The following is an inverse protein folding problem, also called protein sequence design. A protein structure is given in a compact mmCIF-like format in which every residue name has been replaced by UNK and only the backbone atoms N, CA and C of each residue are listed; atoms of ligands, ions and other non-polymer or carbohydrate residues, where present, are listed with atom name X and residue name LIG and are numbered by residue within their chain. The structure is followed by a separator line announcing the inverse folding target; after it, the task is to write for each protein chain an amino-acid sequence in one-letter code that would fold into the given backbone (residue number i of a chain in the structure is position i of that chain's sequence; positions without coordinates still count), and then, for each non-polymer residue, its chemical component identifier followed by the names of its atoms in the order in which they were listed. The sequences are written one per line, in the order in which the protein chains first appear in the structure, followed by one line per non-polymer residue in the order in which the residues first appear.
data_IF_009967062833
#
_entry.id   IF_009967062833
#
_cell.length_a   1.000
_cell.length_b   1.000
_cell.length_c   1.000
_cell.angle_alpha   90.00
_cell.angle_beta   90.00
_cell.angle_gamma   90.00
#
_symmetry.space_group_name_H-M   'P 1'
#
loop_
_entity.id
_entity.type
_entity.pdbx_description
1 polymer ?
#
# COMPACT_ATOMS: atom_id res chain seq x y z
N UNK A 1 -9.67 38.28 -23.93
CA UNK A 1 -9.68 37.42 -24.53
C UNK A 1 -11.00 36.08 -24.14
N UNK A 2 -11.92 35.90 -24.88
CA UNK A 2 -13.47 35.17 -24.62
C UNK A 2 -12.79 33.89 -25.06
N UNK A 3 -12.31 32.74 -23.90
CA UNK A 3 -12.27 31.20 -24.13
C UNK A 3 -13.81 30.74 -24.61
N UNK A 4 -13.96 30.03 -25.52
CA UNK A 4 -15.44 29.59 -25.92
C UNK A 4 -15.55 27.82 -25.22
N UNK A 5 -16.83 27.55 -25.10
CA UNK A 5 -16.84 26.38 -24.43
C UNK A 5 -16.24 25.34 -25.21
N UNK A 6 -16.22 25.31 -26.87
CA UNK A 6 -16.11 24.07 -27.46
C UNK A 6 -14.55 24.23 -27.37
N UNK A 7 -13.21 25.14 -27.29
CA UNK A 7 -11.67 25.10 -27.09
C UNK A 7 -11.10 24.42 -25.62
N UNK A 8 -12.66 24.86 -25.15
CA UNK A 8 -12.45 24.41 -23.18
C UNK A 8 -12.39 22.45 -23.54
N UNK A 9 -14.19 22.00 -24.17
CA UNK A 9 -14.08 20.44 -24.32
C UNK A 9 -12.67 20.33 -25.50
N UNK A 10 -12.35 20.76 -26.03
CA UNK A 10 -11.56 20.19 -27.15
C UNK A 10 -9.58 20.13 -26.46
N UNK A 11 -9.46 20.71 -25.66
CA UNK A 11 -8.48 20.78 -24.47
C UNK A 11 -8.59 19.26 -23.19
N UNK A 12 -9.66 19.03 -23.04
CA UNK A 12 -9.81 18.51 -22.18
C UNK A 12 -10.01 16.94 -22.50
N UNK A 13 -9.97 16.99 -23.95
CA UNK A 13 -10.11 15.78 -25.10
C UNK A 13 -8.61 15.37 -25.13
N UNK A 14 -7.82 16.34 -25.39
CA UNK A 14 -6.63 16.50 -26.15
C UNK A 14 -5.51 15.67 -24.82
N UNK A 15 -6.41 15.62 -23.49
CA UNK A 15 -5.12 15.97 -22.34
C UNK A 15 -5.78 14.85 -21.39
N UNK A 16 -6.82 13.98 -21.91
CA UNK A 16 -7.18 13.02 -21.65
C UNK A 16 -7.87 13.47 -20.22
N UNK A 17 -8.57 14.43 -19.68
CA UNK A 17 -8.98 15.29 -18.76
C UNK A 17 -10.32 14.43 -18.31
N UNK A 18 -10.64 13.72 -17.20
CA UNK A 18 -11.58 12.86 -16.90
C UNK A 18 -12.17 13.11 -15.60
N UNK A 19 -13.16 14.67 -15.46
CA UNK A 19 -13.53 15.18 -14.29
C UNK A 19 -14.41 16.42 -14.47
N UNK A 20 -15.12 16.47 -13.61
CA UNK A 20 -16.19 17.95 -13.67
C UNK A 20 -15.30 19.16 -12.95
N UNK A 21 -14.31 19.77 -13.54
CA UNK A 21 -13.52 20.64 -12.88
C UNK A 21 -13.42 21.87 -14.16
N UNK A 22 -14.59 22.01 -15.05
CA UNK A 22 -14.56 23.16 -16.13
C UNK A 22 -14.77 24.58 -15.79
N UNK A 23 -14.86 24.56 -14.41
CA UNK A 23 -15.00 26.07 -13.87
C UNK A 23 -13.21 26.16 -13.25
N UNK A 24 -12.04 25.62 -12.88
CA UNK A 24 -10.60 25.86 -12.70
C UNK A 24 -10.26 25.66 -13.76
N UNK A 25 -10.46 24.98 -14.97
CA UNK A 25 -9.56 25.16 -16.24
C UNK A 25 -10.06 26.45 -17.01
N UNK A 26 -11.26 26.95 -16.89
CA UNK A 26 -11.22 28.57 -17.77
C UNK A 26 -10.08 29.20 -17.13
N UNK A 27 -9.65 29.29 -16.17
CA UNK A 27 -8.83 30.81 -15.33
C UNK A 27 -7.37 29.68 -15.53
N UNK A 28 -6.83 28.56 -15.71
CA UNK A 28 -5.81 28.05 -15.94
C UNK A 28 -5.00 28.64 -17.21
N UNK A 29 -3.82 29.06 -17.16
CA UNK A 29 -2.86 29.45 -18.00
C UNK A 29 -2.35 28.55 -18.82
N UNK A 30 -2.63 27.11 -18.47
CA UNK A 30 -2.11 26.29 -20.05
C UNK A 30 -3.53 26.38 -21.10
N UNK A 31 -4.46 26.41 -20.66
CA UNK A 31 -5.54 26.63 -21.60
C UNK A 31 -5.58 27.81 -22.44
N UNK A 32 -4.97 29.24 -21.74
CA UNK A 32 -4.86 30.03 -22.29
C UNK A 32 -3.69 30.11 -23.29
N UNK A 33 -2.94 29.62 -22.91
CA UNK A 33 -1.67 29.09 -23.72
C UNK A 33 -1.86 28.32 -24.99
N UNK A 34 -2.81 26.75 -24.64
CA UNK A 34 -3.07 26.10 -25.60
C UNK A 34 -4.13 26.84 -27.03
N UNK A 35 -4.86 27.31 -26.71
CA UNK A 35 -5.76 28.53 -27.78
C UNK A 35 -5.25 29.35 -28.19
N UNK A 36 -4.04 29.91 -27.67
CA UNK A 36 -3.69 30.98 -27.89
C UNK A 36 -2.39 30.05 -29.18
N UNK A 37 -1.67 29.00 -28.88
CA UNK A 37 -1.02 28.43 -29.95
C UNK A 37 -2.08 27.66 -30.73
N UNK A 38 -2.93 27.17 -30.68
CA UNK A 38 -3.78 26.38 -31.72
C UNK A 38 -3.93 27.89 -32.55
N UNK A 39 -4.57 29.07 -31.84
CA UNK A 39 -4.98 30.12 -33.25
C UNK A 39 -3.97 30.59 -34.13
N UNK A 40 -2.64 30.93 -33.45
CA UNK A 40 -1.55 30.57 -34.36
C UNK A 40 -0.83 29.95 -35.39
N UNK A 41 -1.67 29.05 -35.93
CA UNK A 41 -1.79 28.10 -36.35
C UNK A 41 -0.01 26.75 -36.73
N UNK A 42 -0.07 27.29 -34.74
CA UNK A 42 1.58 26.48 -34.80
C UNK A 42 1.54 25.07 -34.46
N UNK A 43 1.83 24.32 -35.45
CA UNK A 43 1.87 22.90 -34.84
C UNK A 43 2.79 22.90 -33.54
N UNK A 44 2.17 22.33 -32.58
CA UNK A 44 3.17 21.94 -31.68
C UNK A 44 3.94 20.54 -32.51
N UNK A 45 5.18 20.85 -32.58
CA UNK A 45 6.43 19.81 -32.55
C UNK A 45 6.34 19.34 -31.14
N UNK A 46 6.05 17.75 -31.38
CA UNK A 46 5.76 17.08 -29.84
C UNK A 46 7.47 16.83 -29.75
N UNK A 47 7.92 17.91 -28.84
CA UNK A 47 9.41 17.53 -28.39
C UNK A 47 9.22 16.21 -28.05
N UNK A 48 10.30 15.23 -28.49
CA UNK A 48 10.55 14.14 -28.08
C UNK A 48 11.13 14.42 -26.83
N UNK A 49 10.90 13.96 -25.98
CA UNK A 49 10.95 13.73 -24.68
C UNK A 49 12.82 13.43 -24.91
N UNK A 50 13.99 14.48 -25.05
CA UNK A 50 15.41 14.05 -24.76
C UNK A 50 15.47 12.83 -24.17
N UNK A 51 15.87 11.84 -25.04
CA UNK A 51 16.41 10.75 -24.41
C UNK A 51 17.36 11.30 -23.63
N UNK A 52 17.48 10.78 -21.98
CA UNK A 52 18.73 11.44 -21.18
C UNK A 52 19.78 11.02 -21.73
N UNK A 53 20.76 11.67 -22.18
CA UNK A 53 21.91 11.35 -22.75
C UNK A 53 22.74 10.98 -21.33
N UNK A 54 23.07 9.52 -21.19
CA UNK A 54 23.56 9.24 -20.21
C UNK A 54 25.31 9.45 -20.83
N UNK A 55 25.85 9.62 -19.64
CA UNK A 55 27.93 10.02 -19.55
C UNK A 55 28.52 8.88 -20.28
N UNK A 56 29.10 8.91 -21.15
CA UNK A 56 29.99 7.23 -21.61
C UNK A 56 30.76 7.39 -20.50
N UNK A 57 30.87 6.16 -19.38
CA UNK A 57 31.69 5.68 -18.53
C UNK A 57 32.95 4.88 -19.60
N UNK A 58 34.19 5.15 -19.24
CA UNK A 58 34.69 4.11 -20.31
C UNK A 58 35.12 3.17 -19.34
N UNK A 59 35.70 3.35 -18.13
CA UNK A 59 36.18 1.90 -17.11
C UNK A 59 34.31 1.27 -16.84
N UNK A 60 34.40 -0.01 -17.10
CA UNK A 60 33.81 -0.86 -16.86
C UNK A 60 33.28 -1.16 -15.71
N UNK A 61 34.01 -1.16 -14.71
CA UNK A 61 34.16 -1.11 -13.17
C UNK A 61 33.24 0.11 -12.50
N UNK A 62 33.35 1.40 -13.06
CA UNK A 62 32.85 2.45 -12.55
C UNK A 62 31.57 2.32 -13.07
N UNK A 63 31.10 1.65 -14.46
CA UNK A 63 30.65 1.72 -15.31
C UNK A 63 28.88 0.78 -14.20
N UNK A 64 29.37 -0.65 -14.09
CA UNK A 64 29.22 -1.40 -12.97
C UNK A 64 28.33 -0.80 -12.14
N UNK A 65 29.39 -0.07 -11.28
CA UNK A 65 28.97 0.71 -9.73
C UNK A 65 27.80 1.94 -9.68
N UNK A 66 27.86 2.67 -11.12
CA UNK A 66 27.21 3.52 -11.48
C UNK A 66 25.43 2.65 -11.54
N UNK A 67 25.91 1.92 -12.99
CA UNK A 67 24.33 1.04 -12.88
C UNK A 67 23.95 0.69 -11.50
N UNK A 68 24.56 -0.28 -10.57
CA UNK A 68 23.61 -0.68 -9.27
C UNK A 68 23.13 0.59 -8.58
N UNK A 69 23.99 1.78 -8.82
CA UNK A 69 22.96 2.94 -8.47
C UNK A 69 21.83 3.55 -8.40
N UNK A 70 22.04 3.57 -10.08
CA UNK A 70 20.68 3.66 -10.80
C UNK A 70 19.57 2.38 -10.71
N UNK A 71 19.91 1.33 -9.95
CA UNK A 71 18.89 0.46 -10.37
C UNK A 71 18.22 0.33 -8.41
N UNK A 72 19.32 0.88 -7.78
CA UNK A 72 19.02 1.39 -6.28
C UNK A 72 17.79 2.64 -6.05
N UNK A 73 18.45 3.58 -6.61
CA UNK A 73 17.49 4.67 -6.83
C UNK A 73 16.22 4.51 -7.49
N UNK A 74 16.24 3.74 -8.83
CA UNK A 74 14.80 3.54 -9.73
C UNK A 74 14.07 2.37 -8.62
N UNK A 75 14.37 1.40 -8.11
CA UNK A 75 13.83 0.81 -6.94
C UNK A 75 13.27 1.80 -5.76
N UNK A 76 13.71 2.93 -5.35
CA UNK A 76 13.63 3.44 -4.36
C UNK A 76 12.30 4.89 -4.76
N UNK A 77 12.75 4.54 -6.02
CA UNK A 77 11.42 5.72 -6.18
C UNK A 77 10.03 5.27 -6.71
N UNK A 78 10.49 3.58 -7.07
CA UNK A 78 9.07 2.92 -7.31
C UNK A 78 8.53 2.42 -5.86
N UNK A 79 9.43 2.57 -5.00
CA UNK A 79 8.84 2.02 -3.68
C UNK A 79 7.77 3.52 -2.70
N UNK A 80 8.75 4.83 -3.01
CA UNK A 80 7.64 5.64 -3.03
C UNK A 80 6.68 5.79 -3.60
N UNK A 81 6.53 5.52 -4.76
CA UNK A 81 5.27 5.82 -5.56
C UNK A 81 4.39 5.00 -5.70
N UNK A 82 4.63 3.50 -5.08
CA UNK A 82 3.60 2.39 -4.26
C UNK A 82 3.23 3.19 -3.02
N UNK A 83 3.83 3.36 -2.02
CA UNK A 83 3.39 4.48 -0.93
C UNK A 83 2.63 5.61 -1.14
N UNK A 84 2.81 6.66 -2.00
CA UNK A 84 2.14 7.40 -2.40
C UNK A 84 0.78 7.06 -3.20
N UNK A 85 0.85 6.13 -3.73
CA UNK A 85 -0.91 5.52 -4.03
C UNK A 85 -1.38 4.40 -3.19
N UNK A 86 -0.57 4.15 -1.76
CA UNK A 86 -1.59 3.10 -1.16
C UNK A 86 -2.29 4.23 0.06
N UNK A 87 -1.20 5.18 0.22
CA UNK A 87 -1.70 6.20 0.91
C UNK A 87 -3.29 7.14 0.57
N UNK A 88 -2.92 7.21 -0.89
CA UNK A 88 -4.24 7.87 -1.53
C UNK A 88 -5.15 6.95 -1.88
N UNK A 89 -5.42 5.53 -1.58
CA UNK A 89 -5.98 4.90 -1.78
C UNK A 89 -6.76 4.46 -0.16
N UNK A 90 -5.93 4.69 0.64
CA UNK A 90 -6.35 4.60 2.31
C UNK A 90 -7.75 5.58 2.49
N UNK A 91 -8.59 5.23 3.11
CA UNK A 91 -9.70 6.27 3.51
C UNK A 91 -9.56 7.78 4.08
N UNK A 92 -10.04 8.69 3.93
CA UNK A 92 -9.28 9.87 4.24
C UNK A 92 -10.13 9.60 5.68
N UNK A 93 -9.00 9.84 6.36
CA UNK A 93 -9.14 9.62 8.21
C UNK A 93 -9.85 10.86 8.43
N UNK A 94 -11.41 10.81 9.41
CA UNK A 94 -12.25 11.46 9.39
C UNK A 94 -11.87 12.19 10.55
N UNK A 95 -11.31 13.62 9.77
CA UNK A 95 -10.38 14.11 11.58
C UNK A 95 -11.47 14.82 12.28
N UNK A 96 -13.12 15.27 11.93
CA UNK A 96 -14.48 15.65 12.30
C UNK A 96 -13.96 14.36 13.55
N UNK A 97 -14.21 13.23 13.42
CA UNK A 97 -14.34 12.39 14.48
C UNK A 97 -13.39 12.29 15.30
N UNK A 98 -11.96 12.58 14.64
CA UNK A 98 -10.95 12.72 16.30
C UNK A 98 -10.91 13.77 16.79
N UNK A 99 -11.46 14.73 16.03
CA UNK A 99 -11.53 16.23 16.96
C UNK A 99 -12.68 16.01 18.10
N UNK A 100 -13.99 15.49 17.30
CA UNK A 100 -15.34 15.31 18.45
C UNK A 100 -14.87 14.23 19.47
N UNK A 101 -14.29 13.27 19.30
CA UNK A 101 -13.34 12.20 20.31
C UNK A 101 -12.57 13.14 21.40
N UNK A 102 -12.08 13.91 20.53
CA UNK A 102 -10.81 14.56 21.33
C UNK A 102 -9.68 13.89 21.79
N UNK A 103 -8.31 14.26 21.78
CA UNK A 103 -7.22 13.59 22.15
C UNK A 103 -6.91 12.76 23.11
N UNK A 104 -8.00 12.57 23.85
CA UNK A 104 -7.95 11.96 25.08
C UNK A 104 -8.79 10.44 25.77
N UNK A 105 -9.60 9.83 24.77
CA UNK A 105 -10.23 8.73 24.80
C UNK A 105 -10.46 7.98 23.70
N UNK A 106 -10.49 7.03 23.60
CA UNK A 106 -10.58 5.90 22.81
C UNK A 106 -12.38 5.87 22.21
N UNK A 107 -12.76 6.58 21.29
CA UNK A 107 -14.33 6.44 20.92
C UNK A 107 -14.26 5.74 20.16
N UNK A 108 -14.96 4.48 20.88
CA UNK A 108 -15.60 3.18 19.82
C UNK A 108 -16.56 3.05 19.06
N UNK A 109 -16.83 4.13 18.04
CA UNK A 109 -17.43 4.03 16.85
C UNK A 109 -16.52 4.08 15.40
N UNK A 110 -16.09 2.36 15.15
CA UNK A 110 -15.47 2.27 13.49
C UNK A 110 -14.83 1.29 13.66
N UNK A 111 -15.24 0.25 14.46
CA UNK A 111 -15.13 -1.29 14.25
C UNK A 111 -16.30 -1.23 13.40
N UNK A 112 -15.77 -1.17 11.88
CA UNK A 112 -16.49 -2.63 10.91
C UNK A 112 -16.30 -3.46 11.68
N UNK A 113 -17.73 -4.37 12.38
CA UNK A 113 -17.44 -5.30 12.58
C UNK A 113 -17.36 -6.43 11.25
N UNK A 114 -16.06 -6.80 11.46
CA UNK A 114 -15.44 -7.50 11.14
C UNK A 114 -15.99 -8.73 10.86
N UNK A 115 -16.09 -9.47 9.90
CA UNK A 115 -17.28 -10.56 10.09
C UNK A 115 -16.60 -11.28 10.88
N UNK A 116 -17.04 -11.81 11.78
CA UNK A 116 -16.87 -12.52 12.53
C UNK A 116 -16.23 -13.83 12.87
N UNK A 117 -15.39 -13.51 12.18
CA UNK A 117 -13.87 -14.87 11.36
C UNK A 117 -13.92 -16.08 12.43
N UNK A 118 -14.82 -16.81 12.58
CA UNK A 118 -15.22 -17.98 13.04
C UNK A 118 -14.07 -19.07 12.02
N UNK A 119 -13.46 -19.53 13.36
CA UNK A 119 -12.65 -20.64 13.05
C UNK A 119 -13.02 -21.86 12.33
N UNK A 120 -13.04 -22.90 11.40
CA UNK A 120 -13.90 -23.77 11.20
C UNK A 120 -13.41 -24.91 12.51
N UNK A 121 -14.28 -26.16 13.07
CA UNK A 121 -13.79 -26.85 13.90
C UNK A 121 -12.68 -27.33 13.53
N UNK A 122 -12.26 -28.14 12.45
CA UNK A 122 -11.07 -29.12 12.16
C UNK A 122 -9.57 -28.20 12.46
N UNK A 123 -9.96 -26.96 11.95
CA UNK A 123 -8.96 -25.41 11.95
C UNK A 123 -8.33 -25.68 13.49
N UNK A 124 -9.31 -25.37 14.41
CA UNK A 124 -8.81 -26.02 16.19
C UNK A 124 -8.51 -26.85 16.35
N UNK A 125 -9.14 -27.92 16.09
CA UNK A 125 -8.14 -29.30 16.59
C UNK A 125 -6.91 -29.47 15.88
N UNK A 126 -6.43 -28.88 14.84
CA UNK A 126 -5.37 -28.90 13.85
C UNK A 126 -4.25 -28.26 15.16
N UNK A 127 -4.92 -26.84 15.24
CA UNK A 127 -3.89 -26.14 15.79
C UNK A 127 -3.91 -26.86 17.64
N UNK A 128 -4.46 -27.19 18.49
CA UNK A 128 -4.41 -27.69 19.51
C UNK A 128 -3.48 -29.08 19.40
N UNK A 129 -3.66 -29.98 18.15
CA UNK A 129 -2.33 -30.85 18.22
C UNK A 129 -1.50 -30.33 17.64
N UNK A 130 -1.71 -29.31 17.30
CA UNK A 130 0.34 -28.60 16.72
C UNK A 130 0.81 -28.09 17.71
N UNK A 131 0.31 -27.86 18.86
CA UNK A 131 0.73 -27.45 19.84
C UNK A 131 0.78 -28.17 21.30
N UNK A 132 1.08 -29.77 21.08
CA UNK A 132 1.08 -30.98 22.06
C UNK A 132 2.64 -30.60 21.92
N UNK A 133 2.83 -30.61 23.33
CA UNK A 133 4.74 -30.84 23.32
C UNK A 133 4.93 -32.39 23.00
N UNK A 134 4.23 -33.58 23.17
CA UNK A 134 4.25 -34.64 23.03
C UNK A 134 4.49 -35.31 21.43
N UNK A 135 3.48 -34.31 20.92
CA UNK A 135 4.08 -34.47 19.10
C UNK A 135 4.60 -34.10 18.60
N UNK A 136 4.77 -32.30 18.69
CA UNK A 136 5.85 -31.94 18.66
C UNK A 136 7.07 -32.61 18.76
N UNK A 137 7.51 -33.00 20.33
CA UNK A 137 8.93 -33.87 20.45
C UNK A 137 8.67 -35.16 19.44
N UNK A 138 7.41 -35.83 19.19
CA UNK A 138 7.53 -37.07 18.06
C UNK A 138 8.12 -36.71 16.71
N UNK A 139 7.93 -35.36 16.00
CA UNK A 139 8.30 -34.79 14.89
C UNK A 139 9.87 -33.99 14.77
N UNK A 140 10.29 -33.96 16.07
CA UNK A 140 11.46 -33.50 16.33
C UNK A 140 11.20 -32.07 16.36
N UNK A 141 10.32 -31.41 16.84
CA UNK A 141 10.31 -30.38 17.15
C UNK A 141 9.66 -30.11 18.68
N UNK A 142 10.31 -28.59 19.11
CA UNK A 142 10.26 -28.33 20.84
C UNK A 142 9.94 -27.36 20.84
N UNK A 143 8.69 -27.20 21.85
CA UNK A 143 8.24 -25.91 22.32
C UNK A 143 9.36 -25.21 23.42
N UNK A 144 10.10 -24.35 23.05
CA UNK A 144 10.90 -23.00 24.23
C UNK A 144 10.56 -22.02 24.17
N UNK A 145 10.26 -21.52 25.45
CA UNK A 145 10.32 -19.95 25.57
C UNK A 145 8.86 -19.48 24.69
N UNK A 146 8.31 -19.83 24.73
CA UNK A 146 7.47 -19.34 23.27
C UNK A 146 7.45 -19.34 22.08
N UNK A 147 8.77 -20.42 21.89
CA UNK A 147 8.88 -20.38 20.30
C UNK A 147 9.27 -22.18 20.05
N UNK A 148 8.49 -22.49 18.83
CA UNK A 148 8.85 -23.63 17.88
C UNK A 148 9.83 -23.44 17.11
N UNK A 149 10.87 -24.75 17.73
CA UNK A 149 12.35 -24.92 17.23
C UNK A 149 12.34 -26.02 17.36
N UNK A 150 13.54 -26.51 16.11
CA UNK A 150 13.71 -28.08 16.12
C UNK A 150 14.56 -28.18 16.56
N UNK A 151 14.39 -29.40 17.19
CA UNK A 151 15.14 -30.13 18.41
C UNK A 151 17.11 -30.55 18.10
N UNK A 152 17.31 -30.80 16.71
CA UNK A 152 18.62 -30.75 16.53
C UNK A 152 19.34 -29.72 16.38
N UNK A 153 18.85 -28.91 15.40
CA UNK A 153 19.63 -27.57 14.65
C UNK A 153 19.23 -26.16 15.87
N UNK A 154 18.56 -26.59 16.82
CA UNK A 154 17.84 -25.39 17.31
C UNK A 154 17.03 -24.17 16.31
N UNK A 155 17.16 -24.41 15.33
CA UNK A 155 16.32 -23.44 14.21
C UNK A 155 15.04 -22.64 14.66
N UNK A 156 14.74 -21.49 14.30
CA UNK A 156 13.53 -21.28 15.23
C UNK A 156 12.47 -21.26 13.69
N UNK A 157 11.49 -21.89 14.25
CA UNK A 157 10.37 -21.93 12.87
C UNK A 157 9.41 -21.12 13.46
N UNK A 158 9.17 -20.80 14.62
CA UNK A 158 7.91 -19.89 14.66
C UNK A 158 8.49 -18.94 16.00
N UNK A 159 8.66 -17.85 16.20
CA UNK A 159 8.85 -16.77 16.55
C UNK A 159 7.52 -16.50 17.70
N UNK A 160 7.66 -15.85 18.49
CA UNK A 160 7.22 -15.63 19.82
C UNK A 160 6.03 -14.84 19.18
N UNK A 161 5.99 -13.51 18.85
CA UNK A 161 4.69 -13.08 17.91
C UNK A 161 3.69 -13.87 17.33
N UNK A 162 4.35 -15.09 16.53
CA UNK A 162 3.43 -15.66 15.94
C UNK A 162 2.52 -16.87 16.69
N UNK A 163 3.43 -16.84 17.67
CA UNK A 163 2.54 -18.42 18.95
C UNK A 163 1.45 -17.30 19.97
N UNK A 164 1.89 -16.16 20.03
CA UNK A 164 0.98 -15.37 20.79
C UNK A 164 -0.30 -14.97 19.60
N UNK A 165 -0.15 -14.68 18.38
CA UNK A 165 -1.30 -14.57 17.73
C UNK A 165 -1.76 -15.39 17.38
N UNK A 166 -1.32 -16.79 17.44
CA UNK A 166 -1.98 -17.99 16.93
C UNK A 166 -2.98 -18.68 18.35
N UNK A 167 -2.36 -18.01 19.63
CA UNK A 167 -2.95 -18.43 20.40
C UNK A 167 -4.68 -17.34 21.25
N UNK A 168 -3.80 -15.74 20.68
CA UNK A 168 -5.37 -14.58 20.48
C UNK A 168 -6.30 -15.25 19.53
N UNK A 169 -5.97 -16.42 18.28
CA UNK A 169 -7.02 -16.50 17.39
C UNK A 169 -7.76 -17.81 18.22
N UNK A 170 -6.84 -18.50 18.60
CA UNK A 170 -7.49 -19.71 19.76
C UNK A 170 -8.69 -18.96 20.79
N UNK A 171 -8.30 -17.88 21.67
CA UNK A 171 -9.29 -17.24 22.60
C UNK A 171 -9.91 -16.69 22.49
N UNK A 172 -10.14 -15.78 21.01
CA UNK A 172 -11.35 -14.44 20.38
C UNK A 172 -12.36 -16.34 20.21
N UNK A 173 -11.95 -17.52 19.05
CA UNK A 173 -13.24 -17.93 18.94
C UNK A 173 -13.96 -18.92 20.48
N UNK A 174 -13.41 -18.45 21.87
CA UNK A 174 -14.17 -19.33 22.70
C UNK A 174 -14.80 -18.23 23.56
N UNK A 175 -14.25 -16.55 23.20
CA UNK A 175 -15.55 -16.19 24.13
C UNK A 175 -16.95 -15.37 23.51
N UNK A 176 -17.04 -15.91 22.35
CA UNK A 176 -18.45 -16.00 21.87
C UNK A 176 -19.46 -16.69 21.94
N UNK A 177 -18.82 -18.23 22.80
CA UNK A 177 -19.77 -19.73 22.86
C UNK A 177 -20.09 -19.07 24.36
N UNK A 178 -19.49 -18.50 25.21
CA UNK A 178 -20.24 -18.35 26.61
C UNK A 178 -20.94 -16.78 26.78
N UNK A 179 -21.44 -16.29 25.55
CA UNK A 179 -22.35 -15.42 25.57
C UNK A 179 -23.93 -15.58 25.14
N UNK A 180 -23.55 -16.73 25.10
CA UNK A 180 -25.04 -17.59 24.14
C UNK A 180 -25.74 -19.00 24.94
N UNK A 181 -25.82 -18.57 26.14
CA UNK A 181 -26.37 -19.38 27.31
C UNK A 181 -26.90 -18.62 28.51
#
# INVERSE_FOLDING_TARGET
MKISAGAIQRYCIDHEWSGPKAQSIRNSKLLIHYVKSRASGQRLEVVRKDTVKKPLIPDETIRAYVQLLEDERDQAISSRRRIERGLRNLPGIPIDEIIRSGFGEPSPAGEKQLPSFRLPNMAREALNILFDEVILDSVGLQFHRDRVRQKVTLNILLQKHHITALRELLQSSQSEVAQKV
#
